data_IF_366618933606
#
_entry.id   IF_366618933606
#
_cell.length_a   1.000
_cell.length_b   1.000
_cell.length_c   1.000
_cell.angle_alpha   90.00
_cell.angle_beta   90.00
_cell.angle_gamma   90.00
#
_symmetry.space_group_name_H-M   'P 1'
#
loop_
_entity.id
_entity.type
_entity.pdbx_description
1 polymer ?
#
# COMPACT_ATOMS: atom_id res chain seq x y z
N UNK A 1 1.76 3.26 -33.47
CA UNK A 1 0.52 2.78 -33.21
C UNK A 1 -0.18 3.66 -32.54
N UNK A 2 -1.65 3.76 -32.79
CA UNK A 2 -2.91 5.32 -32.26
C UNK A 2 -3.39 4.19 -31.57
N UNK A 3 -3.33 4.48 -30.35
CA UNK A 3 -4.79 4.19 -29.22
C UNK A 3 -5.67 5.32 -29.49
N UNK A 4 -6.48 5.08 -29.26
CA UNK A 4 -8.19 6.09 -28.98
C UNK A 4 -8.51 6.14 -28.13
N UNK A 5 -8.78 7.04 -27.04
CA UNK A 5 -9.74 6.86 -26.14
C UNK A 5 -11.01 8.32 -25.94
N UNK A 6 -12.09 7.79 -25.27
CA UNK A 6 -12.96 8.48 -25.26
C UNK A 6 -12.44 9.32 -24.05
N UNK A 7 -12.99 10.33 -23.44
CA UNK A 7 -12.74 11.49 -22.11
C UNK A 7 -12.83 10.32 -20.79
N UNK A 8 -13.92 10.11 -20.94
CA UNK A 8 -14.41 9.07 -20.29
C UNK A 8 -12.87 7.66 -19.63
N UNK A 9 -12.62 6.79 -21.02
CA UNK A 9 -11.68 6.17 -20.73
C UNK A 9 -10.14 7.04 -20.42
N UNK A 10 -10.04 8.21 -21.10
CA UNK A 10 -9.24 8.91 -20.17
C UNK A 10 -8.93 9.71 -18.85
N UNK A 11 -9.93 9.80 -18.48
CA UNK A 11 -10.40 9.98 -16.80
C UNK A 11 -9.61 8.74 -15.86
N UNK A 12 -9.95 7.72 -16.77
CA UNK A 12 -9.71 6.05 -15.52
C UNK A 12 -8.36 5.79 -15.95
N UNK A 13 -8.07 5.97 -17.39
CA UNK A 13 -6.42 6.10 -17.11
C UNK A 13 -5.44 6.80 -16.65
N UNK A 14 -5.98 7.86 -16.17
CA UNK A 14 -5.49 9.39 -14.88
C UNK A 14 -5.22 8.31 -13.55
N UNK A 15 -6.47 7.90 -13.39
CA UNK A 15 -6.34 7.53 -11.92
C UNK A 15 -5.65 6.13 -11.82
N UNK A 16 -5.91 5.43 -12.38
CA UNK A 16 -5.15 4.21 -12.91
C UNK A 16 -3.22 4.15 -12.94
N UNK A 17 -3.07 4.80 -13.56
CA UNK A 17 -1.19 5.68 -13.56
C UNK A 17 -0.87 6.13 -12.01
N UNK A 18 -1.91 6.94 -11.72
CA UNK A 18 -1.57 7.51 -10.29
C UNK A 18 -1.65 6.37 -9.16
N UNK A 19 -2.77 5.69 -9.26
CA UNK A 19 -2.68 4.67 -8.71
C UNK A 19 -1.54 3.70 -8.97
N UNK A 20 -1.28 3.03 -9.80
CA UNK A 20 0.32 2.40 -10.21
C UNK A 20 1.64 3.16 -9.78
N UNK A 21 1.88 4.75 -9.64
CA UNK A 21 2.62 5.65 -9.27
C UNK A 21 2.48 5.59 -7.51
N UNK A 22 1.73 5.59 -7.08
CA UNK A 22 1.56 6.03 -5.96
C UNK A 22 2.31 4.63 -5.26
N UNK A 23 1.49 3.20 -5.89
CA UNK A 23 1.80 2.35 -5.06
C UNK A 23 3.49 1.87 -5.38
N UNK A 24 4.14 2.18 -6.80
CA UNK A 24 5.59 1.88 -7.10
C UNK A 24 5.93 2.84 -6.38
N UNK A 25 5.90 3.76 -5.87
CA UNK A 25 6.53 4.92 -5.20
C UNK A 25 6.76 4.15 -3.37
N UNK A 26 6.11 3.59 -3.07
CA UNK A 26 5.88 3.23 -1.79
C UNK A 26 7.50 1.82 -1.72
N UNK A 27 7.85 1.78 -2.49
CA UNK A 27 8.67 -0.21 -2.98
C UNK A 27 10.35 0.63 -2.11
N UNK A 28 10.47 0.52 -0.94
CA UNK A 28 11.82 0.67 -0.24
C UNK A 28 12.80 -0.23 -0.43
N UNK A 29 12.69 -1.47 -1.27
CA UNK A 29 14.08 -2.06 -1.53
C UNK A 29 15.10 -0.84 -2.13
N UNK A 30 16.53 -1.82 -1.84
CA UNK A 30 17.62 -1.36 -2.81
C UNK A 30 17.34 -1.72 -4.03
N UNK A 31 17.56 -0.84 -4.72
CA UNK A 31 17.35 -0.88 -6.58
C UNK A 31 15.68 -0.46 -6.97
N UNK A 32 14.67 -0.45 -5.88
CA UNK A 32 13.63 0.06 -6.27
C UNK A 32 13.54 1.38 -7.07
N UNK A 33 13.71 2.27 -6.71
CA UNK A 33 14.60 3.74 -7.27
C UNK A 33 14.44 3.51 -8.70
N UNK A 34 15.13 3.05 -9.02
CA UNK A 34 15.63 2.72 -10.58
C UNK A 34 14.57 2.16 -11.54
N UNK A 35 14.18 1.24 -10.97
CA UNK A 35 12.71 0.84 -11.60
C UNK A 35 11.60 1.50 -11.50
N UNK A 36 11.33 2.21 -10.61
CA UNK A 36 10.82 3.37 -10.57
C UNK A 36 10.21 4.47 -11.18
N UNK A 37 11.53 4.85 -11.62
CA UNK A 37 11.81 6.30 -12.30
C UNK A 37 11.28 5.91 -13.49
N UNK A 38 10.75 4.62 -13.90
CA UNK A 38 10.56 4.16 -15.52
C UNK A 38 8.91 4.54 -15.41
N UNK A 39 8.38 4.21 -14.46
CA UNK A 39 6.75 4.77 -14.06
C UNK A 39 6.66 6.17 -14.13
N UNK A 40 7.56 7.06 -13.10
CA UNK A 40 7.26 8.34 -12.94
C UNK A 40 7.76 8.56 -14.45
N UNK A 41 8.38 8.43 -15.46
CA UNK A 41 8.38 9.10 -16.67
C UNK A 41 7.44 9.16 -17.51
N UNK A 42 6.83 7.76 -17.68
CA UNK A 42 5.73 7.21 -18.40
C UNK A 42 4.33 7.92 -17.57
N UNK A 43 4.19 8.44 -16.53
CA UNK A 43 2.92 9.16 -16.14
C UNK A 43 3.10 10.27 -16.20
N UNK A 44 4.51 10.98 -16.02
CA UNK A 44 4.57 12.35 -16.48
C UNK A 44 4.31 12.90 -18.21
N UNK A 45 4.93 11.54 -18.85
CA UNK A 45 4.61 11.86 -20.14
C UNK A 45 2.82 11.34 -20.38
N UNK A 46 2.42 10.79 -19.96
CA UNK A 46 0.69 11.06 -19.92
C UNK A 46 0.24 12.08 -19.55
N UNK A 47 0.26 12.25 -18.22
CA UNK A 47 -0.33 13.77 -17.88
C UNK A 47 0.42 15.43 -18.46
N UNK A 48 1.42 15.03 -18.67
CA UNK A 48 1.76 16.43 -19.97
C UNK A 48 0.82 16.44 -21.40
N UNK A 49 0.32 15.06 -21.66
CA UNK A 49 -0.10 14.99 -22.65
C UNK A 49 -1.95 15.42 -22.63
N UNK A 50 -2.33 14.72 -21.53
CA UNK A 50 -3.57 14.84 -21.05
C UNK A 50 -4.32 16.48 -20.55
N UNK A 51 -2.67 16.80 -20.40
CA UNK A 51 -3.35 18.65 -19.82
C UNK A 51 -4.02 19.43 -21.35
N UNK A 52 -3.59 18.99 -22.13
CA UNK A 52 -3.89 19.68 -23.21
C UNK A 52 -5.51 19.16 -23.79
N UNK A 53 -6.16 17.76 -23.27
CA UNK A 53 -7.39 17.54 -24.10
C UNK A 53 -8.21 17.32 -22.97
N UNK A 54 -8.64 18.91 -22.24
CA UNK A 54 -9.44 19.14 -21.27
C UNK A 54 -9.24 18.71 -19.89
N UNK A 55 -7.77 17.98 -19.62
CA UNK A 55 -7.80 17.75 -17.97
C UNK A 55 -6.87 18.54 -17.42
N UNK A 56 -6.46 19.76 -17.81
CA UNK A 56 -6.11 21.19 -17.32
C UNK A 56 -6.36 21.46 -15.71
N UNK A 57 -8.02 21.09 -15.84
CA UNK A 57 -8.09 21.50 -14.45
C UNK A 57 -7.73 20.83 -12.91
N UNK A 58 -7.75 19.42 -13.54
CA UNK A 58 -7.12 18.31 -12.41
C UNK A 58 -5.71 17.97 -12.68
N UNK A 59 -4.70 18.51 -13.55
CA UNK A 59 -3.52 18.33 -13.44
C UNK A 59 -2.58 19.49 -13.23
N UNK A 60 -1.50 19.80 -12.66
CA UNK A 60 -0.29 20.74 -12.21
C UNK A 60 0.67 20.09 -12.22
N UNK A 61 1.63 20.74 -12.83
CA UNK A 61 3.21 20.77 -12.92
C UNK A 61 3.35 20.85 -11.50
N UNK A 62 4.65 20.24 -11.27
CA UNK A 62 5.05 20.78 -9.65
C UNK A 62 6.11 20.77 -10.05
N UNK A 63 6.14 21.88 -9.62
CA UNK A 63 7.98 22.58 -9.62
C UNK A 63 9.03 21.91 -8.57
N UNK A 64 8.30 21.33 -7.77
CA UNK A 64 9.48 20.85 -6.87
C UNK A 64 10.11 19.47 -7.18
N UNK A 65 9.26 19.25 -8.10
CA UNK A 65 9.53 17.74 -8.57
C UNK A 65 9.59 17.66 -9.95
N UNK A 66 9.58 18.78 -10.85
CA UNK A 66 9.96 19.02 -12.08
C UNK A 66 8.99 18.12 -13.06
N UNK A 67 7.71 17.69 -12.39
CA UNK A 67 6.91 16.85 -13.27
C UNK A 67 5.36 17.14 -13.16
N UNK A 68 4.75 16.64 -13.94
CA UNK A 68 3.19 16.76 -13.81
C UNK A 68 2.68 15.94 -13.12
N UNK A 69 1.57 16.20 -12.11
CA UNK A 69 0.84 15.26 -11.24
C UNK A 69 -0.75 15.67 -11.40
N UNK A 70 -1.34 14.88 -10.90
CA UNK A 70 -2.87 14.85 -10.19
C UNK A 70 -2.69 15.95 -9.46
N UNK A 71 -3.74 16.75 -9.36
CA UNK A 71 -4.11 17.74 -8.27
C UNK A 71 -4.57 16.78 -7.00
N UNK A 72 -3.93 17.71 -5.32
CA UNK A 72 -4.24 17.11 -4.38
C UNK A 72 -5.62 16.96 -3.83
N UNK A 73 -6.46 18.12 -4.72
CA UNK A 73 -7.66 18.47 -4.02
C UNK A 73 -8.95 17.50 -5.06
N UNK A 74 -8.26 16.61 -6.50
CA UNK A 74 -9.15 16.15 -7.30
C UNK A 74 -8.63 14.59 -6.90
N UNK A 75 -7.38 13.98 -6.26
CA UNK A 75 -6.60 12.75 -5.76
C UNK A 75 -7.85 12.83 -4.29
N UNK A 76 -7.61 13.39 -3.30
CA UNK A 76 -8.37 13.41 -2.06
C UNK A 76 -9.32 12.63 -2.36
N UNK A 77 -10.49 13.10 -3.28
CA UNK A 77 -12.05 12.72 -3.68
C UNK A 77 -12.23 11.72 -4.53
N UNK A 78 -11.06 11.00 -5.17
CA UNK A 78 -10.72 10.13 -6.32
C UNK A 78 -10.61 8.77 -5.50
N UNK A 79 -11.93 7.91 -6.16
CA UNK A 79 -11.45 6.59 -6.06
C UNK A 79 -10.07 5.77 -5.73
N UNK A 80 -9.32 6.80 -6.22
CA UNK A 80 -7.40 6.41 -6.19
C UNK A 80 -7.61 6.12 -4.67
N UNK A 81 -7.54 7.56 -3.92
CA UNK A 81 -7.54 7.77 -2.66
C UNK A 81 -7.91 6.83 -1.87
N UNK A 82 -8.91 6.34 -2.15
CA UNK A 82 -10.47 5.59 -1.25
C UNK A 82 -9.66 4.04 -1.22
N UNK A 83 -8.98 3.72 -2.21
CA UNK A 83 -8.47 2.27 -2.90
C UNK A 83 -7.27 2.28 -1.96
N UNK A 84 -6.03 3.22 -1.96
CA UNK A 84 -5.02 3.55 -2.04
C UNK A 84 -5.32 3.27 -0.17
N UNK A 85 -6.00 3.69 0.91
CA UNK A 85 -6.63 3.75 2.12
C UNK A 85 -7.11 2.44 3.02
N UNK A 86 -8.15 2.06 1.98
CA UNK A 86 -8.58 0.36 2.04
C UNK A 86 -7.12 -0.84 2.31
N UNK A 87 -6.64 -0.46 0.84
CA UNK A 87 -5.43 -1.37 1.08
C UNK A 87 -4.17 -0.78 2.58
N UNK A 88 -4.10 0.07 2.56
CA UNK A 88 -3.32 0.27 3.53
C UNK A 88 -4.00 -0.26 5.04
N UNK A 89 -5.11 -0.07 4.87
CA UNK A 89 -5.65 -0.42 6.47
C UNK A 89 -5.95 -2.47 6.55
N UNK A 90 -6.48 -2.75 5.04
CA UNK A 90 -6.31 -4.44 4.68
C UNK A 90 -4.79 -5.49 5.48
N UNK A 91 -4.37 -4.14 4.42
CA UNK A 91 -2.28 -4.82 4.76
C UNK A 91 -2.16 -4.66 6.25
N UNK A 92 -2.19 -3.62 6.72
CA UNK A 92 -2.53 -3.40 8.28
C UNK A 92 -2.54 -4.56 8.99
N UNK A 93 -3.95 -4.52 9.00
CA UNK A 93 -4.63 -5.90 10.11
C UNK A 93 -4.28 -7.17 9.83
N UNK A 94 -3.59 -7.67 8.29
CA UNK A 94 -3.41 -8.95 8.03
C UNK A 94 -2.00 -9.32 8.64
N UNK A 95 -1.49 -8.18 8.08
CA UNK A 95 0.20 -8.13 8.66
C UNK A 95 0.44 -8.15 10.32
N UNK A 96 -0.51 -7.24 10.98
CA UNK A 96 -1.15 -7.33 12.25
C UNK A 96 -0.64 -8.62 13.13
N UNK A 97 -1.71 -9.44 12.29
CA UNK A 97 -2.36 -10.52 12.63
C UNK A 97 -1.62 -11.78 12.73
N UNK A 98 -1.00 -11.77 11.77
CA UNK A 98 0.16 -12.77 11.06
C UNK A 98 1.46 -13.02 12.22
N UNK A 99 2.04 -11.99 12.24
CA UNK A 99 3.00 -11.36 12.33
C UNK A 99 2.86 -11.58 14.03
N UNK A 100 1.51 -11.31 15.24
CA UNK A 100 1.37 -11.32 16.10
C UNK A 100 0.79 -13.21 16.88
N UNK A 101 0.33 -13.91 15.54
CA UNK A 101 0.02 -15.58 15.90
C UNK A 101 0.95 -16.10 15.91
N UNK A 102 2.14 -15.48 14.79
CA UNK A 102 3.73 -16.16 14.58
C UNK A 102 4.33 -16.52 16.19
N UNK A 103 4.71 -14.80 16.35
CA UNK A 103 5.28 -14.33 17.92
C UNK A 103 4.90 -15.02 18.89
N UNK A 104 3.65 -15.68 19.21
CA UNK A 104 2.83 -16.36 20.05
C UNK A 104 2.58 -17.61 20.15
N UNK A 105 3.15 -18.20 18.49
CA UNK A 105 3.18 -19.68 18.40
C UNK A 105 4.96 -19.89 18.91
N UNK A 106 6.01 -18.59 18.64
CA UNK A 106 6.71 -18.87 19.14
C UNK A 106 7.61 -18.79 20.51
N UNK A 107 6.79 -18.36 21.09
CA UNK A 107 6.72 -18.02 22.28
C UNK A 107 6.34 -19.62 23.36
N UNK A 108 5.52 -20.74 22.83
CA UNK A 108 4.74 -21.26 23.17
C UNK A 108 5.39 -22.38 22.65
N UNK A 109 6.49 -22.79 21.49
CA UNK A 109 6.63 -24.05 21.50
C UNK A 109 8.32 -23.39 20.96
N UNK A 110 8.67 -22.70 21.15
CA UNK A 110 10.35 -22.29 21.05
C UNK A 110 10.53 -22.13 19.51
N UNK A 111 11.60 -20.85 19.29
CA UNK A 111 12.36 -21.17 17.88
C UNK A 111 12.43 -21.86 17.56
N UNK A 112 13.53 -22.86 18.03
CA UNK A 112 14.21 -24.06 17.58
C UNK A 112 13.03 -24.69 16.73
N UNK A 113 11.83 -25.06 17.36
CA UNK A 113 10.66 -25.77 17.25
C UNK A 113 10.08 -25.37 15.77
N UNK A 114 10.16 -23.91 15.92
CA UNK A 114 9.06 -23.19 14.81
C UNK A 114 10.36 -23.49 13.91
N UNK A 115 11.31 -23.16 13.54
CA UNK A 115 11.98 -23.24 12.26
C UNK A 115 12.13 -24.82 11.93
N UNK A 116 12.02 -25.82 12.83
CA UNK A 116 12.03 -27.09 12.09
C UNK A 116 10.59 -27.40 11.82
N UNK A 117 9.43 -26.30 11.65
CA UNK A 117 8.31 -27.01 10.78
C UNK A 117 8.38 -26.28 9.89
N UNK A 118 7.51 -27.31 8.47
CA UNK A 118 7.33 -26.54 7.02
C UNK A 118 6.58 -25.51 6.98
N UNK A 119 5.50 -24.83 6.01
CA UNK A 119 4.80 -23.57 5.70
C UNK A 119 3.19 -24.36 6.21
N UNK A 120 3.42 -25.73 5.85
CA UNK A 120 1.39 -26.18 6.28
C UNK A 120 1.56 -26.01 7.18
N UNK A 121 2.84 -26.88 8.36
CA UNK A 121 2.63 -26.95 9.97
C UNK A 121 2.48 -25.53 10.49
N UNK A 122 2.92 -24.58 10.39
CA UNK A 122 3.27 -23.35 10.44
C UNK A 122 1.88 -22.32 10.18
N UNK A 123 0.74 -23.03 9.09
CA UNK A 123 -0.50 -22.28 9.15
C UNK A 123 -1.10 -23.22 10.33
N UNK A 124 -1.04 -23.98 10.51
CA UNK A 124 -1.81 -25.02 11.07
C UNK A 124 -1.75 -24.74 12.88
N UNK A 125 -0.63 -24.38 12.87
CA UNK A 125 -0.38 -23.67 14.33
C UNK A 125 -0.63 -21.92 14.49
N UNK A 126 -0.50 -21.67 13.45
CA UNK A 126 -1.02 -19.92 13.59
C UNK A 126 -2.78 -19.66 12.94
N UNK A 127 -3.11 -20.58 12.24
CA UNK A 127 -4.43 -20.28 12.25
C UNK A 127 -5.27 -19.75 13.34
N UNK A 128 -5.89 -20.71 14.24
CA UNK A 128 -6.24 -20.64 15.40
C UNK A 128 -6.22 -19.65 16.09
N UNK A 129 -4.86 -19.30 16.27
CA UNK A 129 -4.40 -17.56 17.15
C UNK A 129 -4.87 -16.60 15.43
N UNK A 130 -4.80 -16.44 14.70
CA UNK A 130 -4.74 -15.75 13.65
C UNK A 130 -6.62 -15.23 13.62
N UNK A 131 -7.17 -16.32 14.01
CA UNK A 131 -8.53 -16.25 13.71
C UNK A 131 -8.75 -15.38 15.32
N UNK A 132 -8.13 -15.79 16.70
CA UNK A 132 -8.76 -15.07 17.71
C UNK A 132 -8.60 -13.26 17.46
N UNK A 133 -7.06 -13.32 17.45
CA UNK A 133 -7.17 -11.34 16.82
C UNK A 133 -7.75 -10.97 15.78
N UNK A 134 -8.17 -11.36 14.45
CA UNK A 134 -8.98 -11.04 13.57
C UNK A 134 -10.48 -10.64 14.36
N UNK A 135 -11.37 -11.34 15.30
CA UNK A 135 -12.61 -11.11 16.12
C UNK A 135 -12.05 -9.88 16.91
N UNK A 136 -10.97 -9.98 17.53
CA UNK A 136 -10.77 -8.74 18.66
C UNK A 136 -10.76 -7.44 17.70
N UNK A 137 -9.39 -7.32 16.64
CA UNK A 137 -9.27 -6.14 15.82
C UNK A 137 -10.40 -5.80 15.23
N UNK A 138 -11.13 -6.80 14.64
CA UNK A 138 -12.83 -6.54 14.17
C UNK A 138 -13.57 -5.70 14.92
N UNK A 139 -13.74 -6.08 16.28
CA UNK A 139 -14.80 -5.23 17.39
C UNK A 139 -13.91 -4.57 18.01
N UNK A 140 -12.85 -4.37 18.11
CA UNK A 140 -12.20 -3.22 19.35
C UNK A 140 -11.15 -2.25 18.20
N UNK A 141 -10.65 -2.64 17.24
CA UNK A 141 -9.27 -2.13 16.72
C UNK A 141 -8.22 -2.03 17.76
N UNK A 142 -7.86 -0.87 17.81
CA UNK A 142 -6.43 -0.82 18.85
C UNK A 142 -6.46 -0.43 19.67
N UNK A 143 -8.18 -0.41 20.36
CA UNK A 143 -8.48 -0.03 22.04
C UNK A 143 -7.99 -0.74 22.81
N UNK A 144 -7.59 -1.94 22.86
CA UNK A 144 -7.12 -3.38 23.28
C UNK A 144 -5.40 -3.44 23.44
N UNK A 145 -4.77 -3.15 21.82
CA UNK A 145 -3.56 -2.97 21.80
C UNK A 145 -2.56 -2.30 22.84
N UNK A 146 -2.49 -2.89 23.46
CA UNK A 146 -0.84 -2.09 24.37
C UNK A 146 0.30 -2.52 24.07
N UNK A 147 1.16 -1.34 23.87
CA UNK A 147 2.56 -1.79 23.79
C UNK A 147 3.46 -1.81 25.23
N UNK A 148 3.85 -2.92 25.75
CA UNK A 148 4.48 -2.73 26.98
C UNK A 148 6.02 -2.52 26.72
N UNK A 149 6.73 -1.94 26.31
CA UNK A 149 7.83 -1.93 26.01
C UNK A 149 8.63 -0.79 27.37
N UNK A 150 9.83 -1.70 27.78
CA UNK A 150 10.55 -0.84 28.68
C UNK A 150 11.75 -0.25 27.83
N UNK A 151 11.69 0.74 27.85
CA UNK A 151 13.05 1.60 27.11
C UNK A 151 14.05 1.50 27.91
N UNK A 152 15.15 1.58 27.45
CA UNK A 152 16.29 2.15 28.51
C UNK A 152 16.38 2.95 28.14
N UNK A 153 16.42 4.42 29.33
CA UNK A 153 17.04 5.75 28.78
C UNK A 153 17.80 5.93 28.47
N UNK A 154 18.46 5.69 27.17
CA UNK A 154 20.20 6.36 27.03
C UNK A 154 20.23 7.96 27.37
#
# INVERSE_FOLDING_TARGET
MHLRFTEEELSVLIDMISLAAEVGSLNRKPGAKENFARFEELENTILEKVTHLGFGDIIEFDEALQRYRVTTDYLTRSFVQEAIDEMRNEIFWEELTLRLAERDVIRKIGLPAWNSLDEEKRKEHTKPIEKSYWEEFTKRGIDTLHLIARFETG
#
